data_IF_722024068428
#
_entry.id   IF_722024068428
#
_cell.length_a   1.000
_cell.length_b   1.000
_cell.length_c   1.000
_cell.angle_alpha   90.00
_cell.angle_beta   90.00
_cell.angle_gamma   90.00
#
_symmetry.space_group_name_H-M   'P 1'
#
loop_
_entity.id
_entity.type
_entity.pdbx_description
1 polymer ?
#
# COMPACT_ATOMS: atom_id res chain seq x y z
N UNK A 1 5.61 -13.80 -27.28
CA UNK A 1 4.71 -14.87 -26.40
C UNK A 1 5.10 -14.32 -25.27
N UNK A 2 5.94 -13.72 -24.47
CA UNK A 2 6.12 -13.75 -23.21
C UNK A 2 5.68 -12.47 -22.78
N UNK A 3 5.49 -11.72 -24.08
CA UNK A 3 5.15 -10.18 -23.59
C UNK A 3 3.57 -9.77 -23.75
N UNK A 4 3.14 -11.10 -24.37
CA UNK A 4 1.85 -10.48 -24.53
C UNK A 4 1.07 -11.54 -23.22
N UNK A 5 1.70 -12.40 -22.58
CA UNK A 5 1.45 -13.18 -21.57
C UNK A 5 1.16 -12.16 -20.48
N UNK A 6 2.31 -11.21 -20.12
CA UNK A 6 3.00 -10.53 -19.58
C UNK A 6 1.81 -8.91 -19.34
N UNK A 7 1.31 -9.10 -20.02
CA UNK A 7 0.99 -7.36 -20.69
C UNK A 7 -0.69 -7.81 -20.47
N UNK A 8 -0.82 -9.02 -20.41
CA UNK A 8 -2.39 -9.58 -20.36
C UNK A 8 -2.37 -9.66 -18.10
N UNK A 9 -1.57 -10.51 -18.28
CA UNK A 9 -0.95 -10.45 -16.44
C UNK A 9 -1.80 -9.18 -15.92
N UNK A 10 -0.69 -7.75 -16.24
CA UNK A 10 -0.57 -6.79 -16.07
C UNK A 10 -2.33 -6.16 -16.51
N UNK A 11 -2.72 -6.28 -16.55
CA UNK A 11 -4.10 -5.83 -16.94
C UNK A 11 -5.01 -6.23 -15.97
N UNK A 12 -4.65 -7.33 -15.60
CA UNK A 12 -5.57 -8.31 -14.35
C UNK A 12 -5.17 -7.90 -13.25
N UNK A 13 -4.78 -7.05 -12.80
CA UNK A 13 -3.86 -6.79 -11.53
C UNK A 13 -4.58 -5.39 -11.21
N UNK A 14 -4.85 -5.42 -10.00
CA UNK A 14 -5.43 -4.26 -9.34
C UNK A 14 -4.10 -3.66 -8.46
N UNK A 15 -3.96 -2.35 -8.34
CA UNK A 15 -3.08 -1.66 -7.72
C UNK A 15 -3.79 -1.12 -6.99
N UNK A 16 -2.68 -1.21 -5.47
CA UNK A 16 -3.39 -0.53 -4.20
C UNK A 16 -2.38 0.48 -3.56
N UNK A 17 -2.52 1.24 -2.76
CA UNK A 17 -1.90 2.31 -1.87
C UNK A 17 -2.56 2.29 -0.56
N UNK A 18 -1.44 2.36 0.28
CA UNK A 18 -1.68 2.03 1.92
C UNK A 18 -1.44 2.95 2.21
N UNK A 19 -1.92 4.25 3.39
CA UNK A 19 -0.99 4.94 3.75
C UNK A 19 -1.13 4.65 5.36
N UNK A 20 0.13 4.76 6.10
CA UNK A 20 0.00 4.09 6.92
C UNK A 20 0.71 5.28 8.45
N UNK A 21 0.25 5.55 9.44
CA UNK A 21 0.71 6.22 10.40
C UNK A 21 0.98 5.71 11.75
N UNK A 22 1.30 5.98 12.75
CA UNK A 22 1.57 5.32 13.85
C UNK A 22 2.60 5.71 14.86
N UNK A 23 2.59 5.40 16.23
CA UNK A 23 4.16 5.56 16.72
C UNK A 23 5.25 4.81 16.00
N UNK A 24 6.53 5.23 16.14
CA UNK A 24 7.41 4.72 16.02
C UNK A 24 7.82 3.27 16.84
N UNK A 25 8.09 2.43 16.30
CA UNK A 25 8.49 1.38 17.23
C UNK A 25 8.63 0.06 15.94
N UNK A 26 9.71 -0.46 16.68
CA UNK A 26 10.21 -1.92 15.58
C UNK A 26 8.60 -3.21 15.09
N UNK A 27 9.32 -4.08 13.79
CA UNK A 27 8.65 -4.83 13.52
C UNK A 27 7.33 -4.05 12.80
N UNK A 28 7.20 -2.75 12.58
CA UNK A 28 6.09 -2.35 11.67
C UNK A 28 6.59 -2.87 10.17
N UNK A 29 7.91 -2.37 9.59
CA UNK A 29 7.68 -2.40 8.54
C UNK A 29 7.74 -4.26 7.48
N UNK A 30 8.32 -4.76 8.71
CA UNK A 30 8.47 -6.90 8.31
C UNK A 30 6.95 -6.96 8.53
N UNK A 31 6.05 -6.60 9.76
CA UNK A 31 4.81 -6.63 9.54
C UNK A 31 3.83 -6.78 8.52
N UNK A 32 4.30 -5.52 8.19
CA UNK A 32 3.43 -5.19 7.06
C UNK A 32 3.74 -5.87 5.40
N UNK A 33 4.89 -5.82 5.35
CA UNK A 33 5.55 -6.60 3.85
C UNK A 33 4.82 -7.94 4.33
N UNK A 34 5.03 -8.49 5.12
CA UNK A 34 4.62 -10.23 5.57
C UNK A 34 3.38 -10.33 5.36
N UNK A 35 2.40 -8.76 5.62
CA UNK A 35 1.03 -9.15 5.46
C UNK A 35 0.13 -9.25 4.12
N UNK A 36 1.21 -8.45 3.64
CA UNK A 36 0.76 -8.26 2.25
C UNK A 36 1.36 -9.36 1.13
N UNK A 37 2.38 -10.19 1.25
CA UNK A 37 2.74 -11.03 0.82
C UNK A 37 2.04 -12.59 0.92
N UNK A 38 1.56 -12.56 2.32
CA UNK A 38 0.94 -13.79 2.70
C UNK A 38 -0.84 -13.66 2.44
N UNK A 39 -0.98 -12.85 1.58
CA UNK A 39 -2.58 -13.08 0.96
C UNK A 39 -1.82 -12.57 -0.64
N UNK A 40 -0.98 -12.78 -0.97
CA UNK A 40 -0.63 -12.77 -2.44
C UNK A 40 -0.26 -11.48 -3.13
N UNK A 41 -0.01 -10.49 -2.53
CA UNK A 41 0.21 -9.46 -2.91
C UNK A 41 1.92 -9.18 -3.63
N UNK A 42 1.84 -7.92 -4.54
CA UNK A 42 2.87 -8.40 -4.96
C UNK A 42 3.42 -6.51 -4.50
N UNK A 43 4.36 -6.27 -4.00
CA UNK A 43 4.82 -4.82 -3.21
C UNK A 43 5.77 -4.54 -4.38
N UNK A 44 4.88 -3.12 -5.04
CA UNK A 44 5.78 -2.39 -6.20
C UNK A 44 6.43 -1.56 -5.33
N UNK A 45 6.65 -0.80 -4.24
CA UNK A 45 7.29 0.27 -3.82
C UNK A 45 7.07 0.46 -2.50
N UNK A 46 7.67 1.60 -1.98
CA UNK A 46 7.64 1.34 -0.31
C UNK A 46 8.52 2.67 -0.03
N UNK A 47 7.81 3.88 0.61
CA UNK A 47 8.23 4.80 0.97
C UNK A 47 8.13 4.64 2.71
N UNK A 48 9.24 5.70 2.99
CA UNK A 48 8.83 5.18 5.03
C UNK A 48 9.57 6.84 5.25
N UNK A 49 9.38 6.97 6.55
CA UNK A 49 9.55 8.07 6.92
C UNK A 49 9.65 8.01 8.88
N UNK A 50 10.17 9.01 9.33
CA UNK A 50 9.86 9.03 10.77
C UNK A 50 10.60 10.25 11.15
N UNK A 51 9.44 10.91 11.80
CA UNK A 51 9.24 11.90 12.29
C UNK A 51 10.39 12.19 13.96
N UNK A 52 11.19 12.41 13.85
CA UNK A 52 11.82 12.13 15.11
C UNK A 52 11.52 12.72 16.57
N UNK A 53 11.17 14.48 15.96
CA UNK A 53 10.55 14.93 17.33
C UNK A 53 9.53 14.03 17.57
N UNK A 54 8.73 13.94 17.22
CA UNK A 54 7.35 13.56 17.39
C UNK A 54 7.58 11.74 17.53
N UNK A 55 8.48 11.01 17.28
CA UNK A 55 8.28 9.97 17.00
C UNK A 55 6.85 9.07 16.31
N UNK A 56 7.04 9.58 15.41
CA UNK A 56 5.74 9.19 14.28
C UNK A 56 6.32 8.27 13.21
N UNK A 57 5.86 6.91 12.84
CA UNK A 57 6.00 6.58 11.64
C UNK A 57 5.06 6.33 10.56
N UNK A 58 5.27 7.02 9.52
CA UNK A 58 4.61 7.15 8.12
C UNK A 58 5.44 6.03 7.08
N UNK A 59 4.44 5.60 6.47
CA UNK A 59 4.81 4.60 5.49
C UNK A 59 3.73 4.65 4.31
N UNK A 60 4.07 4.81 2.83
CA UNK A 60 3.13 4.61 1.53
C UNK A 60 3.81 3.07 0.86
N UNK A 61 3.07 2.53 1.01
CA UNK A 61 3.27 0.72 -0.03
C UNK A 61 2.18 0.96 -0.77
N UNK A 62 2.88 0.78 -2.17
CA UNK A 62 1.99 -0.09 -3.13
C UNK A 62 2.28 -1.33 -3.54
N UNK A 63 0.49 -1.85 -3.42
CA UNK A 63 0.92 -3.34 -4.04
C UNK A 63 0.06 -3.89 -4.89
N UNK A 64 0.01 -5.16 -5.71
CA UNK A 64 -0.29 -5.51 -6.57
C UNK A 64 -1.19 -6.60 -6.34
N UNK A 65 -2.50 -7.09 -7.03
CA UNK A 65 -3.08 -8.21 -6.32
C UNK A 65 -3.82 -8.42 -7.69
N UNK A 66 -3.68 -10.02 -7.86
CA UNK A 66 -4.65 -10.35 -8.67
C UNK A 66 -6.23 -10.00 -8.74
N UNK A 67 -7.06 -9.26 -9.55
CA UNK A 67 -8.16 -8.76 -9.73
C UNK A 67 -9.03 -9.41 -8.99
N UNK A 68 -9.10 -10.77 -9.92
CA UNK A 68 -10.26 -11.91 -9.14
C UNK A 68 -10.08 -12.57 -7.82
N UNK A 69 -8.61 -12.29 -7.45
CA UNK A 69 -8.68 -12.44 -6.17
C UNK A 69 -8.96 -11.68 -4.83
N UNK A 70 -8.80 -10.46 -5.30
CA UNK A 70 -8.67 -9.29 -4.13
C UNK A 70 -10.16 -8.58 -3.65
N UNK A 71 -10.61 -8.54 -2.37
CA UNK A 71 -11.66 -8.15 -2.05
C UNK A 71 -10.90 -7.12 -1.16
N UNK A 72 -11.65 -5.98 -1.35
CA UNK A 72 -11.66 -4.83 -0.62
C UNK A 72 -12.22 -4.94 0.88
N UNK A 73 -12.83 -5.37 0.78
CA UNK A 73 -13.33 -5.09 2.19
C UNK A 73 -13.20 -5.99 3.02
N UNK A 74 -12.91 -7.43 2.19
CA UNK A 74 -12.21 -8.46 2.93
C UNK A 74 -10.47 -7.76 4.00
N UNK A 75 -10.29 -7.45 3.16
CA UNK A 75 -8.54 -6.91 3.01
C UNK A 75 -8.55 -5.79 4.14
N UNK A 76 -8.95 -5.10 4.23
CA UNK A 76 -10.01 -3.59 5.21
C UNK A 76 -9.91 -4.64 6.69
N UNK A 77 -10.49 -5.31 6.64
CA UNK A 77 -11.20 -6.13 7.75
C UNK A 77 -9.86 -7.21 8.60
N UNK A 78 -8.77 -7.56 7.35
CA UNK A 78 -8.30 -8.40 7.85
C UNK A 78 -6.61 -8.01 8.48
N UNK A 79 -6.46 -6.36 7.46
CA UNK A 79 -5.16 -5.68 7.89
C UNK A 79 -5.55 -4.77 8.76
N UNK A 80 -6.76 -4.39 9.59
CA UNK A 80 -7.34 -3.84 10.88
C UNK A 80 -6.89 -4.78 11.81
N UNK A 81 -7.49 -6.17 11.53
CA UNK A 81 -7.23 -6.98 12.80
C UNK A 81 -5.75 -7.69 12.94
N UNK A 82 -4.72 -7.65 11.91
CA UNK A 82 -4.01 -8.32 12.07
C UNK A 82 -2.66 -7.42 12.32
N UNK A 83 -2.82 -6.29 12.07
CA UNK A 83 -1.68 -5.32 11.51
C UNK A 83 -2.11 -3.90 12.60
N UNK A 84 -2.89 -3.28 12.38
CA UNK A 84 -3.42 -1.76 12.58
C UNK A 84 -3.56 -1.93 13.96
N UNK A 85 -4.10 -3.40 14.05
CA UNK A 85 -4.88 -2.99 16.16
C UNK A 85 -3.30 -3.10 16.87
N UNK A 86 -2.48 -4.39 16.25
CA UNK A 86 -1.38 -4.73 16.36
C UNK A 86 -0.46 -3.82 17.48
N UNK A 87 -0.40 -2.62 15.96
CA UNK A 87 0.52 -1.38 16.50
C UNK A 87 0.09 -0.22 16.36
N UNK A 88 -1.58 0.19 16.66
CA UNK A 88 -2.42 0.90 17.02
C UNK A 88 -2.53 1.93 16.13
N UNK A 89 -2.23 1.69 14.51
CA UNK A 89 -1.78 2.05 13.59
C UNK A 89 -3.38 3.10 13.12
N UNK A 90 -2.65 4.24 12.29
CA UNK A 90 -4.32 4.78 11.51
C UNK A 90 -3.80 4.60 9.60
N UNK A 91 -4.20 3.95 8.88
CA UNK A 91 -3.84 4.12 8.09
C UNK A 91 -5.52 4.13 6.95
N UNK A 92 -4.85 4.29 5.48
CA UNK A 92 -5.97 4.15 4.45
C UNK A 92 -5.62 3.69 3.69
N UNK A 93 -6.22 3.04 2.57
CA UNK A 93 -6.81 1.76 1.52
C UNK A 93 -6.29 2.86 0.39
N UNK A 94 -6.50 2.89 -0.70
CA UNK A 94 -6.62 3.82 -1.83
C UNK A 94 -6.73 2.42 -3.35
N UNK A 95 -7.34 2.64 -4.00
CA UNK A 95 -7.51 1.92 -4.83
C UNK A 95 -7.11 2.59 -6.37
N UNK A 96 -6.41 2.65 -6.67
CA UNK A 96 -6.24 3.25 -8.61
C UNK A 96 -6.95 2.61 -9.36
N UNK A 97 -7.82 2.72 -9.36
CA UNK A 97 -8.93 1.94 -10.31
C UNK A 97 -8.65 2.52 -11.41
N UNK A 98 -8.94 4.02 -11.83
CA UNK A 98 -8.69 4.06 -13.35
C UNK A 98 -7.89 5.67 -13.03
N UNK A 99 -7.27 5.86 -12.59
CA UNK A 99 -7.13 7.39 -13.39
C UNK A 99 -5.85 7.51 -13.89
N UNK A 100 -5.88 6.87 -14.98
CA UNK A 100 -4.34 6.53 -15.88
C UNK A 100 -3.95 7.92 -15.94
N UNK A 101 -4.81 8.76 -16.26
CA UNK A 101 -4.15 10.03 -16.71
C UNK A 101 -3.96 10.92 -16.00
N UNK A 102 -4.95 11.13 -14.92
CA UNK A 102 -4.56 10.99 -13.91
C UNK A 102 -3.16 11.18 -12.82
N UNK A 103 -3.00 9.65 -13.40
CA UNK A 103 -1.30 9.44 -13.02
C UNK A 103 -0.80 10.41 -12.85
N UNK A 104 -0.92 11.42 -13.94
CA UNK A 104 -0.23 11.98 -14.66
C UNK A 104 0.39 13.09 -13.33
N UNK A 105 -0.85 13.27 -12.84
CA UNK A 105 -0.86 14.44 -12.06
C UNK A 105 -0.19 13.77 -10.67
N UNK A 106 0.21 12.71 -10.35
CA UNK A 106 0.92 12.37 -9.19
C UNK A 106 2.27 13.38 -8.86
N UNK A 107 2.66 13.92 -9.48
CA UNK A 107 3.76 14.08 -9.53
C UNK A 107 3.51 15.51 -8.75
N UNK A 108 2.24 16.36 -8.73
CA UNK A 108 1.86 17.11 -7.61
C UNK A 108 1.72 16.83 -6.82
N UNK A 109 0.92 15.65 -6.84
CA UNK A 109 0.29 15.02 -5.55
C UNK A 109 1.53 14.71 -4.79
N UNK A 110 2.76 14.25 -5.28
CA UNK A 110 3.29 13.59 -4.77
C UNK A 110 4.34 14.82 -3.49
N UNK A 111 4.43 16.24 -4.29
CA UNK A 111 4.59 17.29 -3.61
C UNK A 111 4.04 17.35 -2.10
N UNK A 112 2.75 16.84 -2.20
CA UNK A 112 1.98 16.95 -0.84
C UNK A 112 2.05 16.08 -0.20
N UNK A 113 2.58 15.10 -0.47
CA UNK A 113 3.12 13.79 0.52
C UNK A 113 4.50 14.79 0.99
N UNK A 114 5.32 15.58 0.43
CA UNK A 114 6.39 15.82 1.33
C UNK A 114 5.79 16.46 2.99
N UNK A 115 4.30 17.25 2.57
CA UNK A 115 4.20 18.07 3.83
C UNK A 115 3.98 17.19 4.61
N UNK A 116 3.89 16.17 4.41
CA UNK A 116 3.74 15.46 5.79
C UNK A 116 4.57 15.07 6.48
#
# INVERSE_FOLDING_TARGET
MVDFYFFLNFTNMKKITILIHCKDQSGIIAAVTNFIASIGGNIVYIDQHVDQEQEVFFMRLEGEFEKASFNTSDFKIQFQQKIADLFNMSWELHTAAYLPKMALFVSKYEHCLYDI
#
